data_IF_533776318006
#
_entry.id   IF_533776318006
#
_cell.length_a   1.000
_cell.length_b   1.000
_cell.length_c   1.000
_cell.angle_alpha   90.00
_cell.angle_beta   90.00
_cell.angle_gamma   90.00
#
_symmetry.space_group_name_H-M   'P 1'
#
loop_
_entity.id
_entity.type
_entity.pdbx_description
1 polymer ?
#
# COMPACT_ATOMS: atom_id res chain seq x y z
N UNK A 1 -40.69 31.66 -1.34
CA UNK A 1 -38.79 30.73 -1.54
C UNK A 1 -38.33 31.55 -2.61
N UNK A 2 -37.53 32.43 -1.87
CA UNK A 2 -36.41 32.95 -2.50
C UNK A 2 -35.04 32.62 -3.21
N UNK A 3 -34.23 32.85 -4.48
CA UNK A 3 -33.12 32.04 -4.93
C UNK A 3 -32.17 32.07 -3.74
N UNK A 4 -31.77 32.78 -2.79
CA UNK A 4 -31.22 32.95 -1.87
C UNK A 4 -31.57 31.80 -0.73
N UNK A 5 -32.81 31.06 -0.50
CA UNK A 5 -32.81 30.45 0.34
C UNK A 5 -32.73 28.91 0.05
N UNK A 6 -32.90 28.87 -1.90
CA UNK A 6 -32.36 27.92 -2.23
C UNK A 6 -30.89 27.48 -2.56
N UNK A 7 -29.87 28.42 -2.71
CA UNK A 7 -28.76 28.13 -2.74
C UNK A 7 -27.93 28.14 -0.83
N UNK A 8 -28.41 28.51 -0.04
CA UNK A 8 -28.20 28.12 1.53
C UNK A 8 -28.73 26.82 2.05
N UNK A 9 -29.26 25.90 1.12
CA UNK A 9 -30.09 24.83 1.04
C UNK A 9 -28.75 23.87 0.43
N UNK A 10 -28.55 24.43 -0.20
CA UNK A 10 -27.04 23.24 -1.01
C UNK A 10 -25.97 23.10 -0.58
N UNK A 11 -25.72 24.84 0.09
CA UNK A 11 -24.54 24.51 0.63
C UNK A 11 -24.27 23.75 2.33
N UNK A 12 -25.11 23.52 2.58
CA UNK A 12 -25.16 22.73 4.55
C UNK A 12 -25.13 21.31 4.17
N UNK A 13 -25.35 20.61 2.89
CA UNK A 13 -25.70 19.16 2.81
C UNK A 13 -24.90 18.50 2.73
N UNK A 14 -23.56 18.84 2.21
CA UNK A 14 -22.83 17.95 2.03
C UNK A 14 -21.47 18.56 1.96
N UNK A 15 -20.16 18.41 2.88
CA UNK A 15 -19.09 19.05 2.07
C UNK A 15 -18.61 18.33 0.73
N UNK A 16 -18.31 19.04 -0.01
CA UNK A 16 -17.86 18.33 -1.38
C UNK A 16 -17.30 17.67 -1.06
N UNK A 17 -17.44 16.13 -1.76
CA UNK A 17 -16.14 14.89 -1.12
C UNK A 17 -14.93 16.11 -2.04
N UNK A 18 -14.08 16.00 -1.82
CA UNK A 18 -13.00 16.27 -2.74
C UNK A 18 -12.85 14.90 -3.01
N UNK A 19 -13.34 14.91 -4.76
CA UNK A 19 -12.70 13.97 -5.41
C UNK A 19 -11.09 13.82 -5.21
N UNK A 20 -10.98 13.35 -4.71
CA UNK A 20 -9.27 12.95 -4.61
C UNK A 20 -9.01 12.68 -5.95
N UNK A 21 -8.22 13.98 -6.86
CA UNK A 21 -7.97 13.36 -8.26
C UNK A 21 -6.55 11.94 -8.09
N UNK A 22 -7.72 11.02 -8.12
CA UNK A 22 -7.02 9.82 -8.71
C UNK A 22 -6.70 9.73 -9.82
N UNK A 23 -5.28 10.58 -10.01
CA UNK A 23 -4.34 9.90 -10.76
C UNK A 23 -3.69 8.93 -10.10
N UNK A 24 -4.38 7.73 -10.65
CA UNK A 24 -4.16 5.81 -9.92
C UNK A 24 -2.86 6.31 -8.95
N UNK A 25 -3.45 6.24 -7.79
CA UNK A 25 -2.67 5.54 -6.71
C UNK A 25 -2.21 4.42 -6.79
N UNK A 26 -0.76 3.88 -7.58
CA UNK A 26 -0.47 2.72 -7.92
C UNK A 26 -0.68 1.56 -6.78
N UNK A 27 -1.44 0.46 -7.65
CA UNK A 27 -2.24 -0.36 -7.17
C UNK A 27 -1.35 -1.83 -7.22
N UNK A 28 -1.22 -2.50 -6.10
CA UNK A 28 -0.11 -3.94 -5.96
C UNK A 28 -0.30 -4.90 -7.41
N UNK A 29 -2.04 -5.52 -7.62
CA UNK A 29 -2.44 -6.14 -8.50
C UNK A 29 -2.38 -5.73 -10.07
N UNK A 30 -2.35 -4.16 -10.21
CA UNK A 30 -1.80 -3.73 -11.76
C UNK A 30 -0.20 -3.60 -11.96
N UNK A 31 0.47 -3.39 -10.57
CA UNK A 31 1.98 -3.54 -10.59
C UNK A 31 2.68 -4.82 -10.96
N UNK A 32 2.37 -6.04 -10.19
CA UNK A 32 2.58 -7.30 -10.23
C UNK A 32 1.84 -8.20 -10.62
N UNK A 33 2.71 -9.38 -11.42
CA UNK A 33 2.09 -10.63 -11.54
C UNK A 33 1.18 -11.41 -10.44
N UNK A 34 -0.08 -11.80 -10.90
CA UNK A 34 -0.62 -12.66 -9.93
C UNK A 34 -0.10 -13.18 -8.71
N UNK A 35 1.19 -14.02 -9.56
CA UNK A 35 1.65 -15.56 -9.21
C UNK A 35 2.61 -14.27 -7.85
N UNK A 36 2.85 -13.43 -8.09
CA UNK A 36 3.69 -12.38 -7.24
C UNK A 36 2.92 -11.96 -6.23
N UNK A 37 1.75 -11.76 -6.01
CA UNK A 37 0.64 -11.44 -4.97
C UNK A 37 0.39 -11.69 -3.94
N UNK A 38 0.43 -13.12 -4.02
CA UNK A 38 0.27 -13.98 -2.47
C UNK A 38 1.54 -14.26 -1.24
N UNK A 39 2.79 -14.26 -2.68
CA UNK A 39 3.93 -13.51 -1.92
C UNK A 39 4.34 -12.51 -1.26
N UNK A 40 3.54 -11.43 -1.57
CA UNK A 40 3.94 -10.03 -1.39
C UNK A 40 3.38 -9.46 -0.19
N UNK A 41 1.53 -10.04 -0.71
CA UNK A 41 0.76 -10.43 0.67
C UNK A 41 1.13 -10.80 2.14
N UNK A 42 2.39 -12.52 2.03
CA UNK A 42 2.39 -12.50 2.90
C UNK A 42 3.57 -12.15 3.49
N UNK A 43 4.98 -11.64 2.72
CA UNK A 43 5.59 -10.57 3.21
C UNK A 43 5.06 -9.48 3.87
N UNK A 44 4.42 -9.06 3.50
CA UNK A 44 4.10 -7.42 4.30
C UNK A 44 3.03 -7.68 5.04
N UNK A 45 2.25 -8.88 4.87
CA UNK A 45 1.51 -9.30 6.54
C UNK A 45 2.74 -10.13 7.67
N UNK A 46 3.86 -10.38 7.41
CA UNK A 46 4.89 -10.05 7.86
C UNK A 46 5.67 -9.22 8.66
N UNK A 47 5.64 -7.83 7.95
CA UNK A 47 6.20 -6.86 8.21
C UNK A 47 5.42 -6.02 9.56
N UNK A 48 3.63 -6.56 8.97
CA UNK A 48 2.71 -5.52 9.58
C UNK A 48 3.22 -6.24 11.29
N UNK A 49 3.31 -7.54 11.14
CA UNK A 49 3.11 -8.39 12.44
C UNK A 49 4.67 -8.14 13.47
N UNK A 50 5.53 -7.78 12.34
CA UNK A 50 6.70 -7.21 13.38
C UNK A 50 7.22 -5.63 13.37
N UNK A 51 6.44 -5.48 12.83
CA UNK A 51 6.79 -3.53 12.87
C UNK A 51 7.67 -3.05 11.53
N UNK A 52 9.31 -3.95 12.42
CA UNK A 52 10.36 -3.59 11.59
C UNK A 52 11.00 -4.82 11.36
N UNK A 53 11.50 -5.01 10.28
CA UNK A 53 12.05 -6.32 9.99
C UNK A 53 13.41 -6.16 9.08
N UNK A 54 14.42 -6.89 9.13
CA UNK A 54 15.63 -6.92 8.34
C UNK A 54 15.37 -7.70 6.92
N UNK A 55 15.75 -6.50 5.89
CA UNK A 55 15.12 -6.71 4.39
C UNK A 55 15.66 -7.94 3.90
N UNK A 56 16.80 -8.25 4.25
CA UNK A 56 17.30 -9.81 4.26
C UNK A 56 15.94 -11.02 4.55
N UNK A 57 15.28 -10.92 6.11
CA UNK A 57 14.62 -11.16 6.37
C UNK A 57 13.04 -11.42 5.35
N UNK A 58 12.59 -10.19 5.04
CA UNK A 58 11.62 -9.66 4.26
C UNK A 58 11.83 -10.34 2.65
N UNK A 59 12.88 -10.55 2.09
CA UNK A 59 13.37 -10.86 0.69
C UNK A 59 13.08 -12.51 1.12
N UNK A 60 13.61 -12.94 2.33
CA UNK A 60 13.32 -14.63 2.10
C UNK A 60 11.60 -15.29 2.36
N UNK A 61 11.06 -13.92 2.94
CA UNK A 61 9.29 -14.10 3.13
C UNK A 61 9.02 -13.77 1.95
N UNK A 62 9.18 -13.20 1.10
CA UNK A 62 8.80 -13.26 -0.47
C UNK A 62 9.09 -14.17 -1.44
N UNK A 63 9.54 -15.32 -0.84
CA UNK A 63 10.33 -16.62 -1.58
C UNK A 63 10.60 -16.07 -3.12
N UNK A 64 10.39 -15.12 -3.53
CA UNK A 64 10.76 -14.81 -4.73
C UNK A 64 12.36 -14.84 -5.33
N UNK A 65 12.91 -16.30 -5.13
CA UNK A 65 14.14 -16.24 -5.58
C UNK A 65 15.17 -15.09 -6.51
N UNK A 66 14.80 -14.92 -7.41
CA UNK A 66 15.55 -13.96 -8.52
C UNK A 66 14.78 -12.87 -8.80
N UNK A 67 13.81 -12.51 -7.89
CA UNK A 67 13.50 -11.07 -8.08
C UNK A 67 12.79 -10.37 -6.65
N UNK A 68 12.98 -10.97 -5.47
CA UNK A 68 12.92 -10.67 -4.34
C UNK A 68 13.53 -9.16 -4.27
N UNK A 69 14.71 -8.74 -4.42
CA UNK A 69 15.42 -7.81 -4.49
C UNK A 69 14.39 -7.02 -5.74
N UNK A 70 14.20 -6.90 -6.58
CA UNK A 70 13.38 -6.19 -7.50
C UNK A 70 12.17 -5.80 -6.94
N UNK A 71 11.79 -6.36 -6.32
CA UNK A 71 9.77 -6.34 -5.93
C UNK A 71 10.20 -5.43 -4.59
N UNK A 72 11.46 -5.68 -3.74
CA UNK A 72 11.48 -5.08 -2.66
C UNK A 72 11.78 -3.65 -2.84
N UNK A 73 12.66 -2.89 -3.69
CA UNK A 73 13.07 -2.16 -3.96
C UNK A 73 11.86 -1.10 -4.77
N UNK A 74 11.00 -2.12 -5.35
CA UNK A 74 9.77 -1.69 -6.22
C UNK A 74 8.68 -1.20 -5.06
N UNK A 75 8.32 -1.74 -4.25
CA UNK A 75 7.91 -1.84 -3.21
C UNK A 75 8.20 0.05 -2.02
N UNK A 76 9.27 -0.08 -2.01
CA UNK A 76 9.68 0.99 -1.57
C UNK A 76 9.91 2.18 -2.45
N UNK A 77 10.13 2.02 -3.89
CA UNK A 77 10.14 2.85 -4.70
C UNK A 77 8.04 3.39 -4.54
N UNK A 78 7.19 2.59 -4.74
CA UNK A 78 6.18 2.88 -4.40
C UNK A 78 5.73 3.53 -3.65
N UNK A 79 6.54 3.45 -2.14
CA UNK A 79 6.37 3.86 -0.52
C UNK A 79 5.48 3.26 0.02
N UNK A 80 5.04 1.97 -0.19
CA UNK A 80 4.30 1.04 0.42
C UNK A 80 5.46 0.20 1.60
N UNK A 81 6.65 0.46 1.43
CA UNK A 81 7.87 0.50 2.38
C UNK A 81 8.99 0.81 2.85
N UNK A 82 8.98 1.58 3.97
CA UNK A 82 10.41 2.31 4.22
C UNK A 82 11.36 1.75 4.62
N UNK A 83 12.56 2.02 3.69
CA UNK A 83 13.99 1.36 4.70
C UNK A 83 14.85 1.96 5.27
N UNK A 84 15.36 1.76 6.38
CA UNK A 84 16.29 2.10 7.19
C UNK A 84 17.59 1.38 7.16
N UNK A 85 18.78 2.12 8.04
CA UNK A 85 19.88 1.56 7.80
C UNK A 85 20.48 1.76 9.27
N UNK A 86 20.71 0.66 9.80
CA UNK A 86 21.55 0.95 11.40
C UNK A 86 22.55 0.00 11.03
N UNK A 87 23.73 0.10 11.74
CA UNK A 87 25.10 -0.62 11.65
C UNK A 87 25.31 -1.48 10.77
N UNK A 88 25.27 -0.74 9.60
CA UNK A 88 25.36 -1.39 8.28
C UNK A 88 24.35 -2.69 7.87
N UNK A 89 23.16 -3.07 8.79
CA UNK A 89 22.37 -3.76 8.25
C UNK A 89 20.89 -2.96 8.10
N UNK A 90 20.30 -3.06 7.10
CA UNK A 90 19.38 -3.00 6.12
C UNK A 90 17.89 -3.20 6.92
N UNK A 91 16.90 -2.47 7.04
CA UNK A 91 15.27 -2.57 7.50
C UNK A 91 14.33 -2.20 6.53
N UNK A 92 13.27 -2.80 6.91
CA UNK A 92 12.07 -2.37 6.19
C UNK A 92 10.78 -2.27 7.27
N UNK A 93 10.25 -1.05 7.05
CA UNK A 93 9.18 -0.91 7.76
C UNK A 93 7.51 -0.59 7.17
N UNK A 94 6.95 -0.87 7.43
CA UNK A 94 5.39 -0.47 6.48
C UNK A 94 5.12 1.50 6.52
N UNK A 95 4.74 1.43 5.63
CA UNK A 95 4.07 2.89 5.48
C UNK A 95 2.76 2.95 5.98
N UNK A 96 2.45 4.30 6.44
CA UNK A 96 0.53 4.12 6.43
C UNK A 96 -0.16 3.88 5.18
N UNK A 97 0.64 4.40 3.80
CA UNK A 97 0.46 3.72 2.46
C UNK A 97 0.26 2.38 2.61
N UNK A 98 1.48 1.45 2.55
CA UNK A 98 1.78 0.18 3.05
C UNK A 98 0.54 -0.71 3.52
N UNK A 99 0.30 0.16 5.06
CA UNK A 99 -1.24 -0.80 5.76
C UNK A 99 -2.40 -0.55 4.77
N UNK A 100 -2.65 0.30 4.10
CA UNK A 100 -4.13 0.55 3.06
C UNK A 100 -3.75 -0.42 2.42
N UNK A 101 -2.60 -0.71 1.58
CA UNK A 101 -2.29 -1.21 0.22
C UNK A 101 -2.54 -2.72 0.63
N UNK A 102 -1.95 -2.82 1.90
CA UNK A 102 -2.30 -4.38 1.87
C UNK A 102 -3.49 -4.77 2.74
N UNK A 103 -4.18 -4.21 3.16
CA UNK A 103 -5.53 -4.51 3.55
C UNK A 103 -6.76 -4.12 1.92
N UNK A 104 -6.40 -3.93 1.35
CA UNK A 104 -6.71 -3.87 -0.09
C UNK A 104 -6.48 -4.78 -0.93
N UNK A 105 -4.88 -5.52 -0.87
CA UNK A 105 -4.81 -6.54 -1.99
C UNK A 105 -5.22 -7.99 -1.40
N UNK A 106 -5.23 -7.93 0.86
CA UNK A 106 -6.08 -8.81 1.16
C UNK A 106 -7.56 -8.35 0.66
N UNK A 107 -8.44 -7.65 0.64
CA UNK A 107 -9.81 -7.72 -0.24
C UNK A 107 -10.04 -8.28 -1.43
N UNK A 108 -8.36 -8.10 -2.34
CA UNK A 108 -8.70 -8.04 -3.81
C UNK A 108 -8.72 -9.84 -3.89
N UNK A 109 -7.88 -10.35 -3.07
CA UNK A 109 -7.37 -12.12 -3.54
C UNK A 109 -8.36 -12.46 -2.44
N UNK A 110 -9.16 -12.24 -1.52
CA UNK A 110 -10.34 -13.36 -1.46
C UNK A 110 -12.05 -13.33 -1.74
N UNK A 111 -11.87 -12.25 -2.92
CA UNK A 111 -12.52 -12.01 -4.46
C UNK A 111 -12.62 -13.11 -5.10
N UNK A 112 -11.00 -12.93 -5.50
CA UNK A 112 -10.73 -13.88 -6.79
C UNK A 112 -10.70 -15.27 -6.56
#
# INVERSE_FOLDING_TARGET
MSLEELEKLINTSASPLEVEDISEKPYLPNMFKKEQLDSIMAALGYVEKYTTVEETTFAQALGLKTQSVEVTSKLVRLGYLKRKRKSGISFVELTARGHEELERLRRYINQT
#
